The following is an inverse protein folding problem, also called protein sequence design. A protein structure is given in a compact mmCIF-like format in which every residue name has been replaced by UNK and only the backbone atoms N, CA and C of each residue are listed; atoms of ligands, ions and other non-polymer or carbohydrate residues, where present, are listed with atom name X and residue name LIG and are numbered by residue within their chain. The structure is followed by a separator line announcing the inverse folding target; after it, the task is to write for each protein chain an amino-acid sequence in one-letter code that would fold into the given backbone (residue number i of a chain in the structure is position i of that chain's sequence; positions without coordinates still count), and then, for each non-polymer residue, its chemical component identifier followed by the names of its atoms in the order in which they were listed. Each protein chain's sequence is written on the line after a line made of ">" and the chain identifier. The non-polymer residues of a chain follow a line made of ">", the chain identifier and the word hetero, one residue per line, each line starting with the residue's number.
data_IF_990451250323
#
_entry.id   IF_990451250323
#
_cell.length_a   1.000
_cell.length_b   1.000
_cell.length_c   1.000
_cell.angle_alpha   90.00
_cell.angle_beta   90.00
_cell.angle_gamma   90.00
#
_symmetry.space_group_name_H-M   'P 1'
#
loop_
_entity.id
_entity.type
_entity.pdbx_description
1 polymer ?
#
# COMPACT_ATOMS: atom_id res chain seq x y z
N UNK A 1 4.09 1.52 -22.77
CA UNK A 1 4.50 1.20 -21.43
C UNK A 1 5.48 2.09 -20.69
N UNK A 2 4.95 2.35 -19.59
CA UNK A 2 6.15 3.38 -18.80
C UNK A 2 6.73 1.76 -18.44
N UNK A 3 7.92 2.07 -18.62
CA UNK A 3 9.12 0.95 -17.89
C UNK A 3 9.22 0.65 -16.47
N UNK A 4 9.25 -0.52 -15.84
CA UNK A 4 9.64 -0.31 -14.42
C UNK A 4 10.64 0.56 -13.62
N UNK A 5 12.08 0.69 -14.31
CA UNK A 5 12.47 1.97 -14.44
C UNK A 5 12.32 3.32 -14.82
N UNK A 6 11.38 3.25 -15.42
CA UNK A 6 10.96 4.83 -15.35
C UNK A 6 9.53 5.42 -14.39
N UNK A 7 9.27 4.07 -13.96
CA UNK A 7 8.51 4.01 -12.54
C UNK A 7 9.23 4.98 -11.39
N UNK A 8 10.60 3.65 -11.14
CA UNK A 8 11.22 4.14 -9.73
C UNK A 8 11.63 5.53 -9.97
N UNK A 9 11.72 6.22 -11.11
CA UNK A 9 12.45 7.82 -11.39
C UNK A 9 10.94 8.76 -11.36
N UNK A 10 10.26 8.72 -11.51
CA UNK A 10 8.81 8.95 -11.37
C UNK A 10 9.15 10.35 -10.21
N UNK A 11 9.34 9.72 -8.99
CA UNK A 11 9.37 10.65 -7.77
C UNK A 11 10.77 11.20 -7.87
N UNK A 12 12.10 10.76 -8.44
CA UNK A 12 13.61 11.50 -8.39
C UNK A 12 13.69 12.50 -9.23
N UNK A 13 12.65 12.95 -10.20
CA UNK A 13 12.90 13.78 -11.46
C UNK A 13 14.02 13.01 -12.50
N UNK A 14 14.53 11.50 -12.25
CA UNK A 14 15.68 10.75 -13.26
C UNK A 14 17.08 11.11 -12.18
N UNK A 15 16.92 12.10 -11.06
CA UNK A 15 18.29 12.16 -10.41
C UNK A 15 18.74 10.52 -9.70
N UNK A 16 17.71 10.27 -9.35
CA UNK A 16 17.80 8.84 -8.27
C UNK A 16 19.18 7.94 -9.35
N UNK A 17 18.66 7.80 -10.64
CA UNK A 17 19.29 6.85 -11.09
C UNK A 17 21.38 7.15 -11.74
N UNK A 18 21.05 8.47 -11.66
CA UNK A 18 22.05 8.71 -12.63
C UNK A 18 23.48 8.75 -10.92
N UNK A 19 22.76 9.00 -9.75
CA UNK A 19 23.29 8.84 -8.29
C UNK A 19 23.55 7.44 -8.27
N UNK A 20 22.80 6.60 -8.85
CA UNK A 20 22.75 5.32 -8.38
C UNK A 20 23.91 4.33 -8.78
N UNK A 21 23.97 4.66 -10.17
CA UNK A 21 25.37 4.85 -11.53
C UNK A 21 26.62 5.22 -10.73
N UNK A 22 26.55 6.28 -10.04
CA UNK A 22 27.83 7.00 -9.44
C UNK A 22 28.34 6.05 -8.79
N UNK A 23 27.20 6.04 -7.81
CA UNK A 23 27.26 5.12 -6.52
C UNK A 23 27.93 3.94 -6.59
N UNK A 24 27.46 2.86 -7.72
CA UNK A 24 27.57 1.41 -8.21
C UNK A 24 29.21 1.18 -8.57
N UNK A 25 29.25 2.37 -9.26
CA UNK A 25 30.34 2.20 -10.24
C UNK A 25 30.14 1.97 -11.71
N UNK A 26 28.80 1.59 -11.95
CA UNK A 26 28.55 0.95 -13.10
C UNK A 26 27.81 1.92 -13.74
N UNK A 27 27.72 1.88 -15.46
CA UNK A 27 27.07 2.58 -16.49
C UNK A 27 25.61 2.74 -16.20
N UNK A 28 24.87 3.57 -17.11
CA UNK A 28 24.30 4.19 -16.83
C UNK A 28 23.14 3.02 -18.39
N UNK A 29 23.89 2.08 -18.52
CA UNK A 29 23.47 1.44 -19.78
C UNK A 29 23.37 -0.03 -19.27
N UNK A 30 24.33 -0.40 -18.22
CA UNK A 30 24.62 -1.94 -17.39
C UNK A 30 23.04 -1.41 -16.76
N UNK A 31 22.96 -0.10 -15.51
CA UNK A 31 22.02 -0.38 -14.52
C UNK A 31 20.66 0.07 -15.56
N UNK A 32 20.55 0.34 -16.38
CA UNK A 32 19.05 -0.18 -16.82
C UNK A 32 18.61 -1.31 -18.06
N UNK A 33 19.98 -2.12 -17.95
CA UNK A 33 19.64 -3.16 -18.19
C UNK A 33 19.08 -4.24 -17.51
N UNK A 34 20.30 -3.91 -15.94
CA UNK A 34 20.25 -4.92 -14.90
C UNK A 34 18.45 -4.57 -14.45
N UNK A 35 18.30 -3.20 -14.20
CA UNK A 35 17.16 -3.00 -14.07
C UNK A 35 15.70 -3.75 -14.45
N UNK A 36 16.02 -3.42 -15.88
CA UNK A 36 14.74 -4.40 -16.91
C UNK A 36 14.86 -5.84 -16.24
N UNK A 37 16.37 -6.33 -16.30
CA UNK A 37 16.10 -7.76 -16.24
C UNK A 37 15.61 -8.28 -14.89
N UNK A 38 15.76 -7.32 -13.61
CA UNK A 38 15.40 -7.65 -12.46
C UNK A 38 13.60 -7.18 -12.10
N UNK A 39 13.29 -6.71 -13.35
CA UNK A 39 11.48 -5.93 -12.87
C UNK A 39 10.77 -7.13 -13.26
N UNK A 40 10.88 -8.04 -13.72
CA UNK A 40 9.71 -9.03 -13.42
C UNK A 40 9.91 -9.57 -12.27
N UNK A 41 11.16 -9.67 -11.40
CA UNK A 41 10.90 -10.42 -10.21
C UNK A 41 10.61 -9.50 -9.04
N UNK A 42 10.85 -8.27 -9.07
CA UNK A 42 10.25 -7.30 -8.84
C UNK A 42 8.62 -7.06 -8.18
N UNK A 43 8.25 -7.02 -9.48
CA UNK A 43 7.06 -7.22 -9.33
C UNK A 43 6.28 -8.30 -9.10
N UNK A 44 6.66 -9.62 -9.18
CA UNK A 44 6.18 -10.51 -8.31
C UNK A 44 6.52 -10.85 -6.65
N UNK A 45 7.01 -10.47 -6.57
CA UNK A 45 8.00 -10.15 -5.14
C UNK A 45 6.71 -8.75 -4.22
N UNK A 46 6.73 -7.90 -5.00
CA UNK A 46 5.86 -6.89 -4.60
C UNK A 46 4.40 -7.45 -4.80
N UNK A 47 3.56 -7.66 -5.72
CA UNK A 47 2.52 -8.29 -5.95
C UNK A 47 2.40 -9.46 -4.35
N UNK A 48 3.77 -10.51 -4.41
CA UNK A 48 3.01 -11.01 -2.97
C UNK A 48 2.77 -10.27 -1.56
N UNK A 49 4.07 -9.70 -1.87
CA UNK A 49 3.86 -8.79 -0.27
C UNK A 49 2.49 -8.24 0.03
N UNK A 50 2.00 -7.62 -0.97
CA UNK A 50 0.51 -6.94 -0.80
C UNK A 50 -0.49 -8.21 -0.66
N UNK A 51 -0.26 -9.42 -1.48
CA UNK A 51 -1.17 -10.15 -1.19
C UNK A 51 -1.46 -10.68 -0.04
N UNK A 52 -0.88 -10.50 0.79
CA UNK A 52 0.02 -11.34 2.44
C UNK A 52 -0.25 -10.62 3.00
N UNK A 53 -1.25 -9.97 3.52
CA UNK A 53 -1.09 -8.82 5.22
C UNK A 53 0.04 -9.28 6.06
N UNK A 54 0.57 -10.07 6.08
CA UNK A 54 1.65 -10.46 7.16
C UNK A 54 3.20 -10.01 6.53
N UNK A 55 3.22 -10.29 5.30
CA UNK A 55 4.56 -10.62 4.67
C UNK A 55 4.99 -8.49 4.31
N UNK A 56 3.34 -8.17 4.30
CA UNK A 56 3.31 -6.42 3.76
C UNK A 56 3.77 -6.25 5.24
N UNK A 57 3.60 -6.61 6.62
CA UNK A 57 3.53 -5.91 7.98
C UNK A 57 5.19 -6.09 8.40
N UNK A 58 5.62 -7.35 7.89
CA UNK A 58 7.19 -7.30 8.05
C UNK A 58 8.10 -6.72 6.81
N UNK A 59 7.58 -6.29 5.99
CA UNK A 59 8.29 -5.80 5.09
C UNK A 59 7.56 -4.16 5.72
N UNK A 60 7.01 -3.24 6.27
CA UNK A 60 6.85 -2.34 6.54
C UNK A 60 7.77 -1.70 8.02
N UNK A 61 7.88 -2.67 8.70
CA UNK A 61 8.74 -2.78 10.06
C UNK A 61 9.65 -2.74 9.65
N UNK A 62 10.58 -3.53 8.93
CA UNK A 62 11.80 -3.21 8.15
C UNK A 62 12.18 -2.32 7.08
N UNK A 63 11.34 -1.22 6.67
CA UNK A 63 10.93 -0.02 6.10
C UNK A 63 11.14 1.10 7.10
N UNK A 64 10.41 0.97 8.35
CA UNK A 64 10.48 2.15 9.07
C UNK A 64 11.62 2.89 9.51
N UNK A 65 12.95 2.69 9.58
CA UNK A 65 14.38 3.15 9.57
C UNK A 65 14.73 4.13 8.34
N UNK A 66 14.19 3.93 7.13
CA UNK A 66 14.28 4.26 5.69
C UNK A 66 13.24 5.37 5.61
N UNK A 67 12.03 5.50 6.61
CA UNK A 67 10.68 6.38 6.26
C UNK A 67 11.58 8.06 6.18
N UNK A 68 12.44 8.21 6.94
CA UNK A 68 13.12 9.28 6.86
C UNK A 68 13.93 10.22 6.15
N UNK A 69 15.01 8.26 5.69
CA UNK A 69 16.13 8.94 4.94
C UNK A 69 16.12 9.92 3.83
N UNK A 70 16.50 10.92 4.52
CA UNK A 70 16.49 12.18 2.93
C UNK A 70 17.88 11.83 2.08
N UNK A 71 17.60 11.39 0.80
CA UNK A 71 18.74 10.85 -0.29
C UNK A 71 17.90 9.31 -1.04
N UNK A 72 18.72 9.44 -1.71
CA UNK A 72 18.82 7.89 -2.95
C UNK A 72 19.73 7.34 -2.33
N UNK A 73 18.76 6.13 -2.29
CA UNK A 73 19.82 4.69 -1.39
C UNK A 73 20.89 4.30 -1.82
N UNK A 74 21.83 4.02 -1.16
CA UNK A 74 23.33 3.69 -2.03
C UNK A 74 23.94 2.59 -1.45
N UNK A 75 24.90 2.21 -1.55
CA UNK A 75 25.43 0.67 -1.50
C UNK A 75 25.66 0.81 0.45
N UNK A 76 25.78 2.15 0.73
CA UNK A 76 25.77 1.97 2.50
C UNK A 76 24.53 1.56 3.01
N UNK A 77 23.36 1.94 2.30
CA UNK A 77 22.06 1.62 2.82
C UNK A 77 21.92 -0.06 2.21
N UNK A 78 22.56 -0.49 1.01
CA UNK A 78 22.16 -2.06 0.82
C UNK A 78 22.94 -3.13 1.70
N UNK A 79 23.67 -2.63 2.93
CA UNK A 79 24.98 -2.97 3.76
C UNK A 79 23.52 -3.05 5.17
N UNK A 80 23.37 -2.03 5.34
CA UNK A 80 22.67 -2.04 6.43
C UNK A 80 21.74 -3.29 6.81
N UNK A 81 21.19 -3.75 8.20
CA UNK A 81 20.46 -5.36 8.18
C UNK A 81 18.51 -5.03 8.02
N UNK A 82 18.77 -3.62 8.38
CA UNK A 82 17.12 -3.02 7.87
C UNK A 82 16.97 -3.27 6.35
N UNK A 83 17.92 -3.10 5.29
CA UNK A 83 18.00 -3.40 3.70
C UNK A 83 17.83 -4.92 3.52
N UNK A 84 18.66 -5.65 4.16
CA UNK A 84 19.03 -7.05 3.82
C UNK A 84 17.54 -7.59 4.33
N UNK A 85 17.06 -7.58 5.23
CA UNK A 85 15.91 -7.87 6.13
C UNK A 85 14.44 -7.47 5.15
N UNK A 86 14.54 -6.02 5.02
CA UNK A 86 13.56 -5.75 3.64
C UNK A 86 13.02 -6.85 2.67
N UNK A 87 14.43 -6.76 1.75
CA UNK A 87 14.67 -7.43 0.64
C UNK A 87 14.36 -8.86 1.10
N UNK A 88 15.01 -9.17 2.08
CA UNK A 88 14.79 -11.37 2.13
C UNK A 88 13.29 -11.18 2.05
N UNK A 89 12.48 -10.71 3.47
CA UNK A 89 10.87 -10.35 3.22
C UNK A 89 10.01 -10.15 1.97
N UNK A 90 10.62 -9.12 1.10
CA UNK A 90 10.05 -8.65 0.13
C UNK A 90 9.90 -9.86 -0.88
N UNK A 91 10.92 -10.72 -1.24
CA UNK A 91 11.13 -11.47 -1.89
C UNK A 91 10.36 -13.18 -1.39
N UNK A 92 10.35 -12.85 -0.05
CA UNK A 92 9.69 -13.85 0.89
C UNK A 92 10.92 -15.04 1.47
N UNK A 93 11.68 -14.84 0.95
CA UNK A 93 13.42 -15.86 1.13
C UNK A 93 14.26 -15.41 0.57
N UNK A 94 15.51 -15.41 1.41
CA UNK A 94 17.27 -14.99 1.09
C UNK A 94 17.41 -16.07 -0.38
N UNK A 95 16.59 -17.52 -0.61
CA UNK A 95 17.21 -18.26 -1.31
C UNK A 95 16.40 -17.78 -2.55
N UNK A 96 15.36 -17.01 -3.07
CA UNK A 96 14.90 -16.48 -3.97
C UNK A 96 15.66 -15.41 -4.38
N UNK A 97 15.84 -14.61 -3.50
CA UNK A 97 16.75 -13.59 -3.44
C UNK A 97 17.79 -13.63 -4.40
N UNK A 98 18.75 -14.64 -3.56
CA UNK A 98 19.95 -15.01 -4.44
C UNK A 98 20.01 -15.77 -5.74
N UNK A 99 18.69 -16.53 -5.75
CA UNK A 99 18.67 -17.25 -7.00
C UNK A 99 18.47 -16.04 -8.46
N UNK A 100 17.76 -15.33 -8.07
CA UNK A 100 17.52 -13.79 -8.65
C UNK A 100 18.21 -12.97 -8.86
N UNK A 101 19.55 -12.82 -8.49
CA UNK A 101 20.70 -12.24 -8.40
C UNK A 101 21.56 -12.71 -9.37
N UNK A 102 21.93 -14.34 -8.74
CA UNK A 102 22.57 -14.97 -9.59
C UNK A 102 22.10 -14.80 -11.34
N UNK A 103 20.65 -15.11 -11.36
CA UNK A 103 20.34 -15.48 -12.80
C UNK A 103 20.14 -13.82 -13.31
N UNK A 104 19.79 -12.78 -12.97
CA UNK A 104 20.54 -11.37 -13.21
C UNK A 104 21.74 -11.50 -13.44
N UNK A 105 22.91 -11.58 -12.64
CA UNK A 105 24.35 -11.36 -13.38
C UNK A 105 24.55 -12.18 -14.30
N UNK A 106 24.37 -13.44 -14.34
CA UNK A 106 24.28 -13.93 -16.33
C UNK A 106 24.03 -13.09 -16.78
N UNK A 107 22.87 -12.49 -16.99
CA UNK A 107 22.62 -11.55 -18.09
C UNK A 107 22.73 -10.12 -18.06
N UNK A 108 23.34 -9.75 -17.27
CA UNK A 108 24.04 -7.98 -17.40
C UNK A 108 25.48 -7.77 -17.07
N UNK A 109 26.09 -9.58 -16.71
CA UNK A 109 27.50 -9.14 -17.05
C UNK A 109 28.46 -8.80 -16.00
N UNK A 110 27.37 -8.67 -14.68
CA UNK A 110 27.62 -7.47 -13.45
C UNK A 110 27.84 -8.86 -12.33
N UNK A 111 28.78 -8.58 -11.47
CA UNK A 111 29.34 -9.35 -10.47
C UNK A 111 27.84 -9.96 -9.32
N UNK A 112 27.78 -11.25 -9.23
CA UNK A 112 26.60 -11.30 -8.53
C UNK A 112 26.32 -10.20 -7.10
N UNK A 113 27.92 -10.14 -6.30
CA UNK A 113 27.52 -9.07 -5.23
C UNK A 113 27.16 -7.96 -5.23
N UNK A 114 27.12 -7.14 -6.30
CA UNK A 114 27.34 -5.71 -6.90
C UNK A 114 25.65 -5.93 -6.92
N UNK A 115 25.04 -7.10 -8.10
CA UNK A 115 23.58 -7.21 -8.42
C UNK A 115 22.58 -7.45 -6.91
N UNK A 116 23.49 -8.21 -5.32
CA UNK A 116 22.37 -8.19 -4.31
C UNK A 116 22.23 -7.11 -3.65
N UNK A 117 23.49 -6.09 -4.02
CA UNK A 117 23.65 -4.96 -2.87
C UNK A 117 22.59 -4.05 -4.17
N UNK A 118 22.90 -3.87 -5.44
CA UNK A 118 22.02 -3.10 -5.91
C UNK A 118 20.03 -3.86 -6.08
N UNK A 119 19.89 -4.78 -5.89
CA UNK A 119 18.76 -5.30 -5.47
C UNK A 119 18.29 -4.31 -4.05
N UNK A 120 18.43 -4.74 -3.03
CA UNK A 120 18.83 -4.18 -1.78
C UNK A 120 18.48 -3.07 -2.14
N UNK A 121 19.41 -1.97 -2.33
CA UNK A 121 19.02 -0.84 -2.52
C UNK A 121 17.98 -0.34 -3.50
N UNK A 122 17.33 -1.02 -4.27
CA UNK A 122 16.22 -1.26 -5.16
C UNK A 122 14.73 -1.36 -4.72
N UNK A 123 15.16 -2.37 -3.62
CA UNK A 123 13.73 -3.03 -2.43
C UNK A 123 13.40 -1.49 -1.87
N UNK A 124 14.82 -0.93 -1.15
CA UNK A 124 14.08 0.39 -0.23
C UNK A 124 13.14 1.39 -1.13
N UNK A 125 14.01 1.80 -2.69
CA UNK A 125 13.74 2.42 -3.73
C UNK A 125 12.42 2.46 -3.87
N UNK A 126 12.13 0.95 -4.35
CA UNK A 126 10.53 0.50 -4.70
C UNK A 126 9.60 1.24 -3.71
N UNK A 127 9.64 0.23 -2.47
CA UNK A 127 8.73 0.36 -1.28
C UNK A 127 8.84 2.26 -0.65
N UNK A 128 9.58 2.77 -0.91
CA UNK A 128 9.83 4.25 -0.72
C UNK A 128 8.69 5.20 -1.92
N UNK A 129 9.32 4.98 -3.33
CA UNK A 129 8.34 4.95 -3.95
C UNK A 129 6.75 4.99 -4.13
N UNK A 130 6.36 3.95 -3.87
CA UNK A 130 5.47 3.13 -3.67
C UNK A 130 4.45 4.13 -2.68
N UNK A 131 5.49 4.55 -1.32
CA UNK A 131 4.76 4.69 -0.14
C UNK A 131 4.13 6.45 -0.51
N UNK A 132 5.23 7.22 -1.16
CA UNK A 132 4.95 8.65 -1.73
C UNK A 132 4.04 8.75 -2.74
N UNK A 133 3.99 7.56 -3.50
CA UNK A 133 2.39 7.85 -4.84
C UNK A 133 1.48 7.34 -3.95
N UNK A 134 1.31 6.72 -3.08
CA UNK A 134 0.33 6.38 -1.57
C UNK A 134 -0.18 7.65 -1.22
N UNK A 135 0.44 8.00 -0.88
CA UNK A 135 0.87 9.18 -0.13
C UNK A 135 0.34 10.97 -0.35
N UNK A 136 0.59 10.86 -1.99
CA UNK A 136 0.39 11.96 -2.86
C UNK A 136 -0.84 11.77 -3.35
N UNK A 137 -0.98 10.25 -3.56
CA UNK A 137 -2.61 10.12 -3.68
C UNK A 137 -3.69 10.86 -2.84
N UNK A 138 -3.40 10.36 -1.38
CA UNK A 138 -3.99 10.78 -0.74
C UNK A 138 -4.40 12.02 -0.47
N UNK A 139 -2.99 12.71 -0.47
CA UNK A 139 -2.80 14.57 -0.34
C UNK A 139 -3.41 14.96 -1.77
N UNK A 140 -4.07 14.24 -2.42
CA UNK A 140 -4.87 14.98 -3.61
C UNK A 140 -6.21 14.72 -3.66
N UNK A 141 -6.13 13.31 -2.66
CA UNK A 141 -7.98 12.96 -2.50
C UNK A 141 -8.36 14.09 -1.48
N UNK A 142 -7.38 14.86 -0.43
CA UNK A 142 -8.32 15.35 0.71
C UNK A 142 -8.77 16.27 0.33
N UNK A 143 -10.34 17.11 0.08
CA UNK A 143 -10.76 17.83 0.14
C UNK A 143 -10.55 19.07 0.51
N UNK A 144 -9.93 19.67 -0.63
CA UNK A 144 -8.83 21.18 -0.27
C UNK A 144 -9.48 21.99 1.19
N UNK A 145 -10.66 21.70 1.59
CA UNK A 145 -11.07 22.55 2.93
C UNK A 145 -10.50 22.18 4.47
N UNK A 146 -9.90 21.13 4.28
CA UNK A 146 -9.15 20.16 5.40
C UNK A 146 -7.75 20.94 5.58
N UNK A 147 -6.86 21.37 4.26
CA UNK A 147 -5.74 22.12 4.83
C UNK A 147 -5.85 23.79 5.30
N UNK A 148 -6.88 23.73 4.58
CA UNK A 148 -6.99 25.49 5.33
C UNK A 148 -7.40 26.05 6.68
N UNK A 149 -7.97 24.86 7.20
CA UNK A 149 -8.62 24.87 8.36
C UNK A 149 -10.21 24.52 8.41
N UNK A 150 -10.80 24.82 7.31
CA UNK A 150 -11.99 24.73 7.06
C UNK A 150 -12.71 23.84 7.19
N UNK A 151 -12.91 22.62 8.38
CA UNK A 151 -13.36 21.81 8.39
C UNK A 151 -15.01 22.01 8.10
N UNK A 152 -15.74 22.77 8.12
CA UNK A 152 -17.18 22.57 7.85
C UNK A 152 -17.68 23.07 6.30
N UNK A 153 -16.38 23.60 5.36
CA UNK A 153 -16.48 23.61 4.19
C UNK A 153 -15.91 22.24 3.78
N UNK A 154 -15.00 21.69 4.33
CA UNK A 154 -14.68 20.34 3.63
C UNK A 154 -15.58 18.66 3.89
N UNK A 155 -16.51 19.43 5.08
CA UNK A 155 -17.17 18.40 5.08
C UNK A 155 -18.06 18.47 4.03
N UNK A 156 -18.89 19.30 3.66
CA UNK A 156 -19.92 19.91 2.95
C UNK A 156 -19.58 19.64 1.69
N UNK A 157 -18.42 20.07 1.51
CA UNK A 157 -17.76 19.02 -0.44
C UNK A 157 -17.69 17.74 -0.23
N UNK A 158 -17.46 17.34 0.77
CA UNK A 158 -17.14 15.16 1.26
C UNK A 158 -18.61 14.97 0.86
N UNK A 159 -19.70 15.71 1.86
CA UNK A 159 -21.17 15.63 1.45
C UNK A 159 -21.73 15.71 0.23
N UNK A 160 -21.17 16.62 -0.55
CA UNK A 160 -21.75 16.76 -1.99
C UNK A 160 -21.23 16.05 -2.88
N UNK A 161 -19.93 15.53 -3.03
CA UNK A 161 -19.14 15.01 -3.50
C UNK A 161 -19.85 13.29 -3.77
N UNK A 162 -20.42 12.77 -2.06
CA UNK A 162 -20.89 11.44 -1.54
C UNK A 162 -22.47 11.70 -2.22
N UNK A 163 -23.10 12.69 -2.18
CA UNK A 163 -24.39 13.15 -2.81
C UNK A 163 -24.30 12.67 -3.88
N UNK A 164 -23.85 13.27 -5.08
CA UNK A 164 -23.39 13.58 -6.66
C UNK A 164 -22.85 11.65 -7.22
N UNK A 165 -22.04 11.23 -6.34
CA UNK A 165 -21.86 9.43 -6.48
C UNK A 165 -22.87 8.46 -5.63
N UNK A 166 -24.06 8.88 -4.76
CA UNK A 166 -25.35 8.39 -4.49
C UNK A 166 -26.34 8.49 -5.74
N UNK A 167 -26.40 10.19 -6.40
CA UNK A 167 -27.34 9.93 -7.30
C UNK A 167 -26.69 9.47 -8.67
N UNK A 168 -25.60 9.45 -8.69
CA UNK A 168 -25.16 8.44 -10.25
C UNK A 168 -25.44 6.58 -10.22
N UNK A 169 -25.14 6.14 -8.77
CA UNK A 169 -25.67 4.94 -8.53
C UNK A 169 -27.54 4.70 -8.83
N UNK A 170 -28.16 5.71 -8.54
CA UNK A 170 -29.53 5.92 -8.40
C UNK A 170 -30.20 6.15 -9.83
N UNK A 171 -29.30 6.60 -10.63
CA UNK A 171 -29.82 6.17 -12.27
C UNK A 171 -30.11 5.03 -12.63
N UNK A 172 -31.29 4.23 -13.40
CA UNK A 172 -31.03 3.08 -14.35
C UNK A 172 -30.51 3.87 -15.05
N UNK A 173 -29.21 2.76 -15.59
CA UNK A 173 -28.71 2.90 -16.84
C UNK A 173 -29.20 2.26 -17.95
N UNK A 174 -29.71 2.94 -18.84
CA UNK A 174 -30.04 2.59 -19.65
C UNK A 174 -29.05 3.69 -21.00
N UNK A 175 -28.43 3.32 -21.24
CA UNK A 175 -27.25 3.47 -22.19
C UNK A 175 -25.87 2.40 -22.30
N UNK A 176 -25.68 1.78 -23.22
CA UNK A 176 -24.66 0.59 -23.69
C UNK A 176 -23.47 1.88 -23.57
N UNK A 177 -22.30 2.43 -23.04
CA UNK A 177 -20.95 2.16 -23.12
C UNK A 177 -20.48 3.60 -22.08
N UNK A 178 -19.44 2.72 -21.28
CA UNK A 178 -18.14 3.01 -21.01
C UNK A 178 -18.25 4.32 -19.40
N UNK A 179 -18.02 3.74 -18.41
CA UNK A 179 -16.77 4.39 -17.49
C UNK A 179 -17.05 3.69 -16.23
N UNK A 180 -15.56 3.03 -15.65
CA UNK A 180 -15.30 2.71 -14.23
C UNK A 180 -15.22 3.56 -13.25
N UNK A 181 -16.09 3.45 -12.13
CA UNK A 181 -16.39 4.44 -11.07
C UNK A 181 -15.59 3.84 -10.41
N UNK A 182 -14.15 4.83 -9.82
CA UNK A 182 -13.39 4.88 -8.71
C UNK A 182 -13.85 4.80 -6.64
N UNK A 183 -14.22 3.81 -6.98
CA UNK A 183 -14.39 3.64 -5.07
C UNK A 183 -14.92 2.18 -4.74
N UNK A 184 -13.96 1.02 -5.27
CA UNK A 184 -14.09 0.15 -4.66
C UNK A 184 -12.19 -0.92 -4.21
N UNK A 185 -12.06 0.20 -2.58
CA UNK A 185 -10.79 -0.40 -2.21
C UNK A 185 -10.49 -1.63 -1.93
N UNK A 186 -9.93 -2.69 -3.09
CA UNK A 186 -10.12 -4.19 -2.68
C UNK A 186 -8.62 -3.81 -3.51
N UNK A 187 -8.06 -5.46 -3.49
CA UNK A 187 -6.33 -6.20 -4.24
C UNK A 187 -6.94 -6.20 -5.74
N UNK A 188 -8.77 -5.73 -6.39
CA UNK A 188 -8.89 -5.85 -7.35
C UNK A 188 -9.07 -4.70 -8.15
N UNK A 189 -8.80 -3.66 -7.51
CA UNK A 189 -7.97 -2.19 -7.94
C UNK A 189 -6.92 -2.31 -8.37
N UNK A 190 -6.35 -2.61 -7.37
CA UNK A 190 -4.62 -2.72 -8.32
C UNK A 190 -4.23 -3.57 -9.33
N UNK A 191 -5.17 -4.62 -8.92
CA UNK A 191 -4.81 -5.42 -10.31
C UNK A 191 -5.28 -5.18 -11.38
N UNK A 192 -6.70 -4.55 -11.34
CA UNK A 192 -7.15 -3.68 -12.95
C UNK A 192 -6.17 -2.28 -12.99
N UNK A 193 -5.54 -1.76 -12.26
CA UNK A 193 -4.40 -0.58 -12.61
C UNK A 193 -3.38 -1.11 -12.91
N UNK A 194 -2.98 -2.50 -12.76
CA UNK A 194 -1.50 -2.98 -13.11
C UNK A 194 -2.04 -3.79 -14.30
N UNK A 195 -3.26 -4.38 -14.90
CA UNK A 195 -3.54 -4.84 -15.73
C UNK A 195 -3.77 -3.77 -17.43
N UNK A 196 -4.64 -2.75 -16.69
CA UNK A 196 -4.34 -1.47 -17.60
C UNK A 196 -3.81 -0.45 -18.02
N UNK A 197 -2.51 -1.18 -16.84
CA UNK A 197 -1.02 -0.16 -17.50
C UNK A 197 -0.79 -0.79 -18.30
N UNK A 198 -0.53 -2.10 -18.08
CA UNK A 198 -0.12 -3.47 -18.83
C UNK A 198 -0.45 -3.11 -20.19
N UNK A 199 -1.73 -3.12 -20.53
CA UNK A 199 -2.72 -2.73 -21.58
C UNK A 199 -2.47 -1.13 -22.26
N UNK A 200 -1.71 -0.43 -21.59
CA UNK A 200 -1.30 0.81 -22.33
C UNK A 200 -2.33 1.62 -22.41
N UNK A 201 -3.84 1.62 -21.16
CA UNK A 201 -4.63 2.16 -20.90
C UNK A 201 -4.69 2.92 -19.68
N UNK A 202 -3.64 3.67 -19.56
CA UNK A 202 -3.90 4.67 -17.98
C UNK A 202 -4.68 6.12 -18.12
N UNK A 203 -5.85 6.12 -16.85
CA UNK A 203 -6.32 7.20 -16.84
C UNK A 203 -6.48 8.42 -17.15
N UNK A 204 -4.59 9.05 -16.88
CA UNK A 204 -3.89 9.60 -16.51
C UNK A 204 -3.18 10.73 -17.82
N UNK A 205 -3.60 9.87 -19.53
CA UNK A 205 -3.20 10.48 -20.71
C UNK A 205 -4.39 11.30 -21.16
N UNK A 206 -4.21 12.49 -21.47
CA UNK A 206 -5.11 13.00 -22.55
C UNK A 206 -5.62 12.33 -23.54
N UNK A 207 -6.76 12.08 -24.03
CA UNK A 207 -6.58 11.28 -25.55
C UNK A 207 -5.82 12.17 -26.53
N UNK A 208 -5.36 11.97 -27.16
CA UNK A 208 -4.73 12.46 -28.32
C UNK A 208 -5.43 12.67 -29.63
N UNK A 209 -6.11 13.70 -29.93
CA UNK A 209 -6.93 14.46 -30.73
C UNK A 209 -5.76 14.33 -31.81
N UNK A 210 -6.12 13.75 -32.61
CA UNK A 210 -5.31 13.40 -34.04
C UNK A 210 -5.71 12.00 -34.40
N UNK A 211 -6.50 11.25 -34.99
CA UNK A 211 -6.40 10.95 -36.03
C UNK A 211 -8.19 10.75 -36.68
N UNK A 212 -8.78 11.79 -37.18
CA UNK A 212 -9.74 11.70 -38.25
C UNK A 212 -9.27 10.61 -39.25
N UNK A 213 -10.40 9.85 -39.75
CA UNK A 213 -9.94 8.33 -40.65
C UNK A 213 -9.84 9.28 -41.85
N UNK A 214 -8.30 8.53 -42.80
CA UNK A 214 -8.81 8.24 -44.08
C UNK A 214 -8.72 6.70 -44.24
N UNK A 215 -10.07 6.26 -44.95
CA UNK A 215 -10.78 5.35 -45.48
C UNK A 215 -9.61 5.27 -46.87
N UNK A 216 -8.65 3.71 -47.10
CA UNK A 216 -8.31 3.51 -47.68
C UNK A 216 -8.56 2.09 -48.43
N UNK A 217 -8.76 1.50 -49.35
CA UNK A 217 -9.52 -0.07 -49.75
C UNK A 217 -8.93 -1.07 -49.80
N UNK A 218 -8.91 -2.31 -49.68
CA UNK A 218 -8.61 -3.69 -49.80
C UNK A 218 -7.84 -3.74 -51.17
N UNK A 219 -6.46 -5.00 -50.63
CA UNK A 219 -5.53 -5.60 -51.12
C UNK A 219 -5.39 -6.67 -49.98
N UNK A 220 -6.18 -8.17 -50.41
CA UNK A 220 -5.24 -9.28 -50.24
C UNK A 220 -3.95 -9.27 -50.00
N UNK A 221 -3.22 -10.12 -48.64
CA UNK A 221 -2.55 -11.00 -48.50
C UNK A 221 -2.39 -12.08 -46.92
N UNK A 222 -2.95 -12.92 -47.54
CA UNK A 222 -2.62 -14.34 -46.38
C UNK A 222 -0.72 -13.97 -46.07
N UNK A 223 -0.86 -13.77 -44.94
CA UNK A 223 0.27 -14.19 -44.22
C UNK A 223 0.27 -14.78 -42.33
N UNK A 224 0.25 -15.66 -42.65
CA UNK A 224 0.04 -16.07 -41.26
C UNK A 224 1.55 -15.83 -40.34
N UNK A 225 0.65 -15.11 -39.32
CA UNK A 225 1.69 -14.57 -38.34
C UNK A 225 1.65 -15.55 -37.30
N UNK A 226 3.24 -16.23 -36.97
CA UNK A 226 3.46 -17.10 -36.07
C UNK A 226 2.72 -16.13 -34.41
N UNK A 227 2.21 -17.34 -33.59
CA UNK A 227 1.24 -16.95 -32.61
C UNK A 227 2.21 -16.79 -31.62
N UNK A 228 2.36 -15.15 -31.31
CA UNK A 228 2.72 -14.49 -30.11
C UNK A 228 3.06 -15.55 -28.95
N UNK A 229 4.38 -15.88 -28.41
CA UNK A 229 4.27 -16.67 -26.97
C UNK A 229 3.76 -15.20 -25.99
N UNK A 230 2.53 -15.93 -25.91
CA UNK A 230 2.22 -15.52 -24.47
C UNK A 230 2.92 -16.31 -23.27
N UNK A 231 3.51 -15.84 -22.04
CA UNK A 231 4.04 -16.07 -21.16
C UNK A 231 3.38 -16.52 -19.93
N UNK A 232 1.90 -15.69 -20.00
CA UNK A 232 0.96 -16.65 -18.61
C UNK A 232 0.39 -17.00 -18.98
N UNK A 233 -0.20 -17.79 -20.74
CA UNK A 233 -1.25 -18.18 -20.83
C UNK A 233 -1.55 -19.80 -19.89
N UNK A 234 -0.38 -20.56 -19.38
CA UNK A 234 0.29 -21.61 -18.70
C UNK A 234 0.25 -21.29 -17.31
N UNK A 235 -0.31 -20.24 -16.64
CA UNK A 235 -0.97 -19.71 -15.29
C UNK A 235 -2.13 -19.51 -15.63
N UNK A 236 -3.01 -18.68 -16.50
CA UNK A 236 -4.54 -18.42 -16.70
C UNK A 236 -5.13 -19.77 -16.57
N UNK A 237 -4.45 -20.98 -17.97
CA UNK A 237 -5.42 -22.52 -17.74
C UNK A 237 -5.14 -23.25 -16.36
N UNK A 238 -3.63 -22.89 -15.50
CA UNK A 238 -3.78 -23.50 -14.24
C UNK A 238 -4.92 -23.09 -13.11
N UNK A 239 -4.91 -21.43 -12.92
CA UNK A 239 -5.99 -20.82 -12.17
C UNK A 239 -7.05 -21.19 -12.40
N UNK A 240 -7.87 -21.11 -14.24
CA UNK A 240 -8.91 -21.39 -14.45
C UNK A 240 -9.43 -23.17 -14.12
N UNK A 241 -8.62 -23.89 -14.14
CA UNK A 241 -8.48 -25.03 -13.58
C UNK A 241 -8.89 -24.75 -11.59
N UNK A 242 -8.27 -23.93 -10.85
CA UNK A 242 -8.05 -24.11 -9.69
C UNK A 242 -9.46 -23.21 -9.48
N UNK A 243 -9.93 -22.86 -10.33
CA UNK A 243 -11.42 -21.94 -9.88
C UNK A 243 -12.13 -23.08 -10.02
N UNK A 244 -12.35 -24.00 -11.32
CA UNK A 244 -13.16 -25.04 -11.29
C UNK A 244 -13.56 -26.01 -10.67
N UNK A 245 -12.47 -25.85 -9.90
CA UNK A 245 -11.88 -27.54 -8.28
C UNK A 245 -12.54 -27.19 -7.41
N UNK A 246 -12.52 -25.60 -7.17
CA UNK A 246 -13.16 -25.27 -5.50
C UNK A 246 -14.63 -25.10 -5.66
N UNK A 247 -15.01 -24.73 -6.89
CA UNK A 247 -16.69 -24.49 -6.77
C UNK A 247 -17.89 -25.89 -6.79
N UNK A 248 -17.10 -27.12 -6.75
CA UNK A 248 -18.46 -28.37 -6.46
C UNK A 248 -17.12 -29.05 -5.74
N UNK A 249 -17.53 -28.85 -4.47
CA UNK A 249 -17.49 -30.08 -3.16
C UNK A 249 -18.08 -29.79 -2.54
N UNK A 250 -19.23 -30.15 -2.59
CA UNK A 250 -20.22 -30.53 -1.52
C UNK A 250 -19.72 -31.74 -0.33
N UNK A 251 -19.87 -31.47 0.65
CA UNK A 251 -19.84 -32.21 2.45
C UNK A 251 -19.91 -33.97 1.98
N UNK A 252 -18.91 -34.59 2.67
CA UNK A 252 -19.32 -35.49 2.91
C UNK A 252 -17.86 -36.07 3.95
N UNK A 253 -18.45 -36.44 5.31
CA UNK A 253 -17.89 -37.13 6.21
C UNK A 253 -16.68 -37.52 6.87
N UNK A 254 -15.99 -37.83 7.46
CA UNK A 254 -15.23 -38.50 8.84
C UNK A 254 -13.92 -38.54 9.10
N UNK A 255 -14.08 -37.76 10.43
CA UNK A 255 -13.66 -38.98 11.78
C UNK A 255 -13.20 -39.72 11.60
N UNK A 256 -11.55 -39.22 12.74
CA UNK A 256 -10.02 -40.23 12.90
C UNK A 256 -9.45 -39.33 13.61
N UNK A 257 -9.69 -39.39 14.78
CA UNK A 257 -8.61 -38.81 16.34
C UNK A 257 -7.25 -40.03 16.26
N UNK A 258 -6.30 -39.34 16.26
CA UNK A 258 -5.16 -40.00 17.33
C UNK A 258 -4.05 -38.88 17.03
N UNK A 259 -4.54 -38.12 18.80
CA UNK A 259 -3.62 -37.90 19.34
C UNK A 259 -2.36 -39.33 20.16
N UNK A 260 -0.74 -39.25 19.54
CA UNK A 260 0.07 -38.45 20.99
C UNK A 260 1.55 -37.60 21.18
N UNK A 261 1.52 -37.27 22.42
CA UNK A 261 3.11 -37.72 22.89
C UNK A 261 3.84 -35.96 23.21
N UNK A 262 3.25 -35.23 24.25
CA UNK A 262 4.68 -34.52 24.93
C UNK A 262 5.83 -35.52 24.90
N UNK A 263 6.39 -35.04 25.89
CA UNK A 263 7.24 -34.11 26.72
C UNK A 263 8.18 -33.12 26.93
N UNK A 264 7.70 -32.79 28.44
CA UNK A 264 9.31 -32.25 29.05
C UNK A 264 9.77 -30.79 29.15
N UNK A 265 9.23 -30.27 29.92
CA UNK A 265 9.55 -28.53 30.73
C UNK A 265 11.19 -29.37 31.18
N UNK A 266 11.86 -28.25 31.08
CA UNK A 266 13.11 -28.02 31.65
C UNK A 266 13.66 -26.76 31.35
N UNK A 267 13.21 -26.21 32.83
CA UNK A 267 14.02 -24.69 33.75
C UNK A 267 14.01 -24.98 35.06
N UNK A 268 14.74 -24.47 36.15
CA UNK A 268 15.88 -23.50 35.50
C UNK A 268 17.06 -23.63 36.07
N UNK A 269 18.37 -22.23 35.95
CA UNK A 269 18.93 -21.62 36.83
C UNK A 269 19.72 -20.32 36.24
N UNK A 270 19.50 -19.09 36.67
CA UNK A 270 19.92 -18.57 38.07
C UNK A 270 21.10 -17.63 37.57
N UNK A 271 21.07 -16.23 37.56
CA UNK A 271 22.24 -15.20 37.86
C UNK A 271 23.08 -15.35 38.23
N UNK A 272 24.41 -14.64 38.22
CA UNK A 272 24.25 -13.51 38.66
C UNK A 272 25.06 -12.51 38.27
N UNK A 273 24.24 -11.30 38.78
CA UNK A 273 24.68 -9.77 38.63
C UNK A 273 26.12 -9.44 38.80
N UNK A 274 26.75 -8.39 38.00
CA UNK A 274 27.11 -7.08 38.86
C UNK A 274 27.47 -6.22 37.46
N UNK A 275 27.48 -5.03 38.09
CA UNK A 275 28.45 -3.53 38.05
C UNK A 275 28.78 -3.01 36.85
N UNK A 276 27.45 -1.67 36.68
CA UNK A 276 27.92 -0.74 36.56
C UNK A 276 29.25 0.08 36.62
N UNK A 277 29.48 1.23 35.46
CA UNK A 277 30.42 2.07 35.41
C UNK A 277 29.98 3.16 34.36
N UNK A 278 29.74 4.66 34.65
CA UNK A 278 29.47 5.93 33.88
C UNK A 278 30.50 6.26 32.81
N UNK A 279 29.92 7.38 31.66
CA UNK A 279 30.61 8.33 31.15
C UNK A 279 29.85 7.87 29.79
N UNK A 280 29.83 8.75 28.65
CA UNK A 280 29.99 10.24 28.91
C UNK A 280 28.50 10.95 28.36
N UNK A 281 27.97 11.77 28.57
CA UNK A 281 27.20 13.03 27.79
C UNK A 281 28.00 13.20 26.83
N UNK A 282 26.74 13.07 25.70
CA UNK A 282 27.51 14.28 24.45
C UNK A 282 26.34 14.00 23.00
N UNK A 283 25.07 14.07 23.27
CA UNK A 283 24.28 14.17 21.85
C UNK A 283 22.72 14.29 21.56
N UNK A 284 22.51 15.49 22.30
CA UNK A 284 21.05 15.28 22.82
C UNK A 284 20.57 16.46 22.15
N UNK A 285 20.02 16.89 21.13
CA UNK A 285 19.68 18.10 20.53
C UNK A 285 18.64 17.59 19.04
N UNK A 286 19.24 16.32 18.24
CA UNK A 286 17.98 15.59 17.31
C UNK A 286 17.12 14.69 17.16
N UNK A 287 17.19 14.07 18.15
CA UNK A 287 16.06 13.28 18.32
C UNK A 287 14.69 13.38 19.20
N UNK A 288 14.71 15.09 19.54
CA UNK A 288 13.42 15.36 20.51
C UNK A 288 12.06 15.24 19.44
N UNK A 289 12.78 15.87 18.27
CA UNK A 289 11.21 15.95 17.14
C UNK A 289 10.51 15.09 17.03
N UNK A 290 10.94 13.63 17.27
CA UNK A 290 10.19 12.40 17.21
C UNK A 290 9.33 12.03 18.60
N UNK A 291 9.99 12.17 19.75
CA UNK A 291 9.37 12.09 21.09
C UNK A 291 8.12 13.25 21.03
N UNK A 292 8.46 14.35 20.25
CA UNK A 292 7.37 15.35 20.94
C UNK A 292 5.67 15.21 19.51
N UNK A 293 6.43 14.33 18.49
CA UNK A 293 5.58 14.23 17.30
C UNK A 293 4.67 12.89 18.12
N UNK A 294 5.24 11.96 18.43
CA UNK A 294 4.61 10.77 19.53
C UNK A 294 3.58 11.16 20.26
N UNK A 295 4.40 12.09 21.38
CA UNK A 295 3.79 12.75 22.58
C UNK A 295 2.65 13.49 22.30
N UNK A 296 2.59 14.19 21.07
CA UNK A 296 1.53 15.04 20.37
C UNK A 296 0.49 14.01 19.47
N UNK A 297 0.54 13.09 18.92
CA UNK A 297 -0.22 12.14 18.88
C UNK A 297 -1.35 11.21 19.82
N UNK A 298 -0.70 11.09 21.05
CA UNK A 298 -1.03 10.45 22.02
C UNK A 298 -2.38 11.25 22.36
N UNK A 299 -1.64 12.81 22.76
CA UNK A 299 -3.00 13.89 23.63
C UNK A 299 -4.07 13.77 22.70
N UNK A 300 -3.64 13.72 21.13
CA UNK A 300 -4.98 13.96 20.35
C UNK A 300 -5.94 12.66 20.27
N UNK A 301 -4.94 11.22 20.42
CA UNK A 301 -6.42 10.61 20.64
C UNK A 301 -6.81 10.23 22.11
N UNK A 302 -6.36 10.92 23.53
CA UNK A 302 -7.07 10.99 24.35
C UNK A 302 -8.25 12.28 24.21
N UNK A 303 -7.68 13.24 23.96
CA UNK A 303 -8.95 14.42 23.23
C UNK A 303 -10.43 14.03 22.79
N UNK A 304 -10.11 12.99 21.44
CA UNK A 304 -10.75 12.30 20.47
C UNK A 304 -11.62 11.27 21.32
N UNK A 305 -10.76 10.47 22.35
CA UNK A 305 -11.90 9.42 23.13
C UNK A 305 -12.58 9.92 24.54
N UNK A 306 -12.40 11.54 24.48
CA UNK A 306 -12.88 12.03 25.56
C UNK A 306 -14.20 12.83 24.82
N UNK A 307 -13.71 13.61 23.88
CA UNK A 307 -15.14 14.15 22.94
C UNK A 307 -16.11 13.22 22.32
N UNK A 308 -15.84 11.84 21.95
CA UNK A 308 -16.67 10.87 21.67
C UNK A 308 -17.07 9.96 23.20
N UNK A 309 -16.51 10.39 24.24
CA UNK A 309 -17.66 9.59 25.34
C UNK A 309 -18.46 10.94 25.88
N UNK A 310 -18.53 12.14 25.72
CA UNK A 310 -19.22 13.45 25.50
C UNK A 310 -20.07 13.40 25.35
N UNK A 311 -20.51 12.79 23.97
CA UNK A 311 -21.41 12.95 23.09
C UNK A 311 -22.16 11.32 23.53
N UNK A 312 -21.91 11.31 23.63
CA UNK A 312 -22.49 9.69 24.60
C UNK A 312 -23.13 9.98 25.54
N UNK A 313 -22.38 10.80 26.56
CA UNK A 313 -23.38 11.05 28.12
C UNK A 313 -24.09 12.48 28.05
N UNK A 314 -24.09 12.90 26.75
CA UNK A 314 -25.00 14.43 26.77
C UNK A 314 -26.55 13.91 26.19
N UNK A 315 -26.56 12.97 25.72
CA UNK A 315 -27.85 12.31 25.30
C UNK A 315 -28.89 11.79 26.29
N UNK A 316 -28.30 11.42 27.31
CA UNK A 316 -29.07 10.95 28.36
C UNK A 316 -29.68 11.34 29.73
N UNK A 317 -30.20 12.53 29.17
CA UNK A 317 -30.43 13.51 30.59
C UNK A 317 -31.70 14.65 30.40
N UNK A 318 -32.12 13.79 29.22
CA UNK A 318 -33.52 14.72 29.37
C UNK A 318 -34.50 14.51 30.23
N UNK A 319 -34.37 15.00 31.55
CA UNK A 319 -35.24 14.83 32.73
C UNK A 319 -36.89 14.99 32.56
N UNK A 320 -37.84 13.99 32.50
CA UNK A 320 -38.97 13.88 31.86
C UNK A 320 -39.46 15.26 33.23
N UNK A 321 -40.40 16.62 32.69
CA UNK A 321 -40.91 17.17 33.17
C UNK A 321 -42.47 16.56 33.39
N UNK A 322 -42.41 15.92 34.82
CA UNK A 322 -43.55 16.32 35.59
C UNK A 322 -44.11 17.67 35.36
N UNK A 323 -45.21 18.35 34.91
CA UNK A 323 -46.17 18.86 34.83
C UNK A 323 -47.49 18.98 34.80
N UNK A 324 -48.17 17.79 35.37
CA UNK A 324 -48.90 17.69 35.46
C UNK A 324 -49.91 17.67 37.21
N UNK A 325 -50.89 18.31 37.32
CA UNK A 325 -52.09 18.00 38.43
C UNK A 325 -51.34 19.34 39.85
N UNK A 326 -52.18 20.33 39.67
CA UNK A 326 -52.60 20.58 40.94
C UNK A 326 -53.62 21.46 40.77
N UNK A 327 -55.04 21.31 40.15
CA UNK A 327 -56.38 22.30 40.70
C UNK A 327 -56.74 21.96 42.08
N UNK A 328 -57.39 22.70 42.72
CA UNK A 328 -58.64 22.10 43.50
C UNK A 328 -59.85 23.95 43.73
N UNK A 329 -60.85 24.16 43.23
CA UNK A 329 -61.58 23.99 43.86
C UNK A 329 -62.18 26.11 44.65
N UNK A 330 -62.78 26.57 44.14
CA UNK A 330 -64.13 26.54 44.86
C UNK A 330 -64.05 27.18 46.09
N UNK A 331 -64.87 28.49 46.23
CA UNK A 331 -65.29 29.09 47.27
C UNK A 331 -65.60 31.31 47.49
N UNK A 332 -66.58 31.59 46.59
CA UNK A 332 -67.30 31.97 46.91
C UNK A 332 -67.43 32.93 48.21
N UNK A 333 -68.31 34.37 47.96
CA UNK A 333 -69.32 34.59 49.14
C UNK A 333 -68.15 36.37 49.38
N UNK A 334 -68.80 37.38 48.76
CA UNK A 334 -69.68 38.38 49.65
C UNK A 334 -69.44 39.51 50.64
N UNK A 335 -69.84 40.57 50.10
CA UNK A 335 -70.05 41.56 51.16
C UNK A 335 -68.98 42.73 50.77
N UNK A 336 -69.18 44.04 50.22
CA UNK A 336 -69.98 45.33 50.85
C UNK A 336 -70.03 46.32 49.77
#
# INVERSE_FOLDING_TARGET
>A
MTDFFDWLTVNDGGLGTDRLADAFKLSRKEIRQTTEALAPAFTLALQRAMSDPNAWSEVSRHFLPFMNAVGTPGPETARSPAAKNLADNLFGSRDIFLEVARKVSTMSDIAPDTVEKLMRSLSVMSIQTMMQMMLANMARQQPAGFAEGNYPVAMAEMMRRSANAMEAMGRPSDEPHRRASPGAMGSDYLTGLFSDALNGRLPWLPPSTGETGARARSADRTNETPAAFDPFQPFDAMMAHFASGMSGADTSSSAGSQQPAEPEARTPAQEPASETTNEAEASDEAAGGFDDLARAGMTMQEEFARQMLDLFQGTGSEKPTDDASDGPASGDSRKT
#
